data_IF_812039661386
#
_entry.id   IF_812039661386
#
_cell.length_a   1.000
_cell.length_b   1.000
_cell.length_c   1.000
_cell.angle_alpha   90.00
_cell.angle_beta   90.00
_cell.angle_gamma   90.00
#
_symmetry.space_group_name_H-M   'P 1'
#
loop_
_entity.id
_entity.type
_entity.pdbx_description
1 polymer ?
#
# COMPACT_ATOMS: atom_id res chain seq x y z
N UNK A 1 -15.27 9.65 -3.54
CA UNK A 1 -13.87 8.44 -3.51
C UNK A 1 -14.38 7.00 -3.72
N UNK A 2 -13.82 6.25 -4.35
CA UNK A 2 -13.56 5.17 -4.94
C UNK A 2 -13.09 3.96 -4.09
N UNK A 3 -13.09 2.95 -3.48
CA UNK A 3 -12.66 1.59 -2.76
C UNK A 3 -12.46 0.61 -3.58
N UNK A 4 -11.15 0.15 -4.26
CA UNK A 4 -10.83 -1.34 -4.40
C UNK A 4 -10.23 -2.00 -3.47
N UNK A 5 -10.38 -2.99 -3.80
CA UNK A 5 -9.77 -4.32 -2.84
C UNK A 5 -9.21 -5.30 -3.95
N UNK A 6 -7.60 -5.54 -3.01
CA UNK A 6 -7.07 -7.20 -3.74
C UNK A 6 -6.55 -7.98 -2.81
N UNK A 7 -6.03 -9.16 -2.79
CA UNK A 7 -5.76 -10.20 -2.03
C UNK A 7 -4.09 -10.24 -2.01
N UNK A 8 -3.57 -10.77 -1.28
CA UNK A 8 -2.24 -11.18 -1.44
C UNK A 8 -1.33 -10.82 -2.77
N UNK A 9 0.01 -9.98 -2.66
CA UNK A 9 0.43 -9.33 -3.64
C UNK A 9 2.11 -9.96 -4.00
N UNK A 10 3.01 -10.63 -2.81
CA UNK A 10 3.80 -10.39 -1.94
C UNK A 10 5.01 -10.46 -2.72
N UNK A 11 4.72 -8.94 -2.90
CA UNK A 11 5.86 -8.28 -3.58
C UNK A 11 5.84 -8.16 -4.48
N UNK A 12 4.82 -8.58 -5.88
CA UNK A 12 4.36 -8.72 -6.89
C UNK A 12 3.12 -7.61 -7.27
N UNK A 13 3.81 -6.17 -7.86
CA UNK A 13 2.81 -5.39 -8.69
C UNK A 13 1.97 -5.30 -9.40
N UNK A 14 2.64 -6.53 -10.34
CA UNK A 14 1.94 -6.48 -11.51
C UNK A 14 0.60 -6.37 -12.17
N UNK A 15 -0.10 -6.96 -11.39
CA UNK A 15 -1.38 -7.07 -11.27
C UNK A 15 -2.26 -5.62 -11.24
N UNK A 16 -1.71 -5.09 -10.67
CA UNK A 16 -1.62 -3.01 -10.26
C UNK A 16 -1.44 -2.12 -12.03
N UNK A 17 -1.00 -2.99 -13.09
CA UNK A 17 -0.53 -2.30 -14.14
C UNK A 17 -1.84 -1.98 -15.30
N UNK A 18 -1.64 -0.65 -15.67
CA UNK A 18 -2.54 0.06 -16.57
C UNK A 18 -3.31 -1.15 -17.09
N UNK A 19 -2.69 -2.39 -17.82
CA UNK A 19 -2.91 -3.21 -18.83
C UNK A 19 -4.04 -4.02 -17.72
N UNK A 20 -3.82 -4.42 -16.55
CA UNK A 20 -4.39 -5.02 -15.59
C UNK A 20 -5.26 -4.42 -14.59
N UNK A 21 -5.07 -3.18 -14.55
CA UNK A 21 -5.97 -2.32 -13.45
C UNK A 21 -6.35 -1.30 -14.28
N UNK A 22 -7.58 -1.71 -16.11
CA UNK A 22 -7.80 -0.37 -16.29
C UNK A 22 -8.76 0.64 -15.69
N UNK A 23 -9.72 0.41 -14.79
CA UNK A 23 -10.13 1.38 -13.89
C UNK A 23 -9.23 2.55 -13.86
N UNK A 24 -8.02 2.51 -13.38
CA UNK A 24 -7.07 3.70 -12.77
C UNK A 24 -6.87 4.62 -13.50
N UNK A 25 -7.33 4.59 -14.90
CA UNK A 25 -6.88 5.59 -15.33
C UNK A 25 -7.70 6.62 -15.22
N UNK A 26 -9.16 6.44 -14.34
CA UNK A 26 -9.92 7.86 -14.30
C UNK A 26 -10.16 7.93 -12.53
N UNK A 27 -8.77 7.30 -12.10
CA UNK A 27 -8.90 7.22 -10.27
C UNK A 27 -7.62 8.68 -10.23
N UNK A 28 -7.99 9.23 -8.73
CA UNK A 28 -7.20 10.34 -8.38
C UNK A 28 -6.81 9.79 -6.90
N UNK A 29 -5.75 10.41 -6.04
CA UNK A 29 -5.21 10.37 -4.66
C UNK A 29 -6.17 10.11 -4.30
N UNK A 30 -7.45 10.64 -3.95
CA UNK A 30 -8.62 10.14 -3.33
C UNK A 30 -9.23 9.24 -3.50
N UNK A 31 -8.73 8.39 -4.39
CA UNK A 31 -9.25 6.97 -4.45
C UNK A 31 -8.33 6.28 -4.10
N UNK A 32 -8.79 4.61 -3.73
CA UNK A 32 -8.04 3.82 -2.52
C UNK A 32 -7.82 2.53 -3.54
N UNK A 33 -7.13 1.93 -3.45
CA UNK A 33 -6.46 -0.08 -3.27
C UNK A 33 -6.30 -0.13 -2.13
N UNK A 34 -6.93 -1.19 -1.51
CA UNK A 34 -6.67 -1.41 -0.13
C UNK A 34 -6.18 -3.01 -1.25
N UNK A 35 -4.79 -3.41 -0.68
CA UNK A 35 -3.77 -4.88 -0.69
C UNK A 35 -4.70 -5.34 0.52
N UNK A 36 -5.09 -7.00 0.67
CA UNK A 36 -5.41 -7.31 2.23
C UNK A 36 -4.53 -7.98 2.24
N UNK A 37 -3.49 -8.24 3.15
CA UNK A 37 -2.61 -9.35 3.28
C UNK A 37 -1.35 -9.74 2.91
N UNK A 38 -0.72 -10.03 3.43
CA UNK A 38 0.48 -10.53 2.59
C UNK A 38 1.36 -9.15 1.48
N UNK A 39 1.88 -8.38 1.71
CA UNK A 39 2.15 -7.47 0.87
C UNK A 39 3.06 -7.31 0.27
N UNK A 40 4.40 -7.70 1.26
CA UNK A 40 5.12 -8.27 0.73
C UNK A 40 6.29 -6.94 0.40
N UNK A 41 5.97 -5.72 0.35
CA UNK A 41 6.37 -4.69 -0.37
C UNK A 41 7.44 -4.16 0.78
N UNK A 42 7.38 -4.45 1.77
CA UNK A 42 8.43 -4.20 3.34
C UNK A 42 8.82 -5.29 3.63
N UNK A 43 9.87 -6.07 2.80
CA UNK A 43 10.67 -6.89 3.02
C UNK A 43 11.94 -7.38 3.90
N UNK A 44 13.13 -6.81 2.83
CA UNK A 44 14.25 -6.64 2.71
C UNK A 44 15.13 -5.34 2.48
N UNK A 45 14.53 -3.77 2.36
CA UNK A 45 14.78 -2.80 1.83
C UNK A 45 15.62 -3.14 0.43
N UNK A 46 15.50 -4.16 -0.44
CA UNK A 46 15.94 -3.85 -1.12
C UNK A 46 15.88 -3.06 -2.66
N UNK A 47 16.74 -2.64 -3.25
CA UNK A 47 16.41 -1.65 -4.53
C UNK A 47 15.19 -1.85 -5.38
N UNK A 48 15.34 -2.98 -5.52
CA UNK A 48 14.09 -3.79 -6.25
C UNK A 48 12.71 -3.50 -5.63
N UNK A 49 12.60 -3.49 -4.13
CA UNK A 49 11.38 -3.44 -3.18
C UNK A 49 11.71 -1.74 -3.55
N UNK A 50 12.46 -0.96 -3.29
CA UNK A 50 12.39 0.53 -3.45
C UNK A 50 11.66 1.31 -5.04
N UNK A 51 11.93 0.33 -5.76
CA UNK A 51 11.61 0.51 -7.10
C UNK A 51 10.19 0.48 -7.35
N UNK A 52 10.17 -0.79 -6.49
CA UNK A 52 8.20 -0.92 -6.46
C UNK A 52 7.25 -0.21 -5.40
N UNK A 53 7.65 0.27 -4.56
CA UNK A 53 7.28 0.90 -3.77
C UNK A 53 7.14 3.05 -4.42
N UNK A 54 8.09 3.03 -5.19
CA UNK A 54 8.35 4.24 -5.75
C UNK A 54 6.97 4.16 -7.14
N UNK A 55 6.81 2.42 -7.59
CA UNK A 55 6.10 2.98 -8.96
C UNK A 55 4.42 2.89 -8.36
N UNK A 56 4.57 1.91 -7.09
CA UNK A 56 2.96 2.56 -6.32
C UNK A 56 2.97 3.68 -5.85
N UNK A 57 3.78 4.58 -5.80
CA UNK A 57 3.84 5.65 -5.37
C UNK A 57 3.43 6.85 -7.11
N UNK A 58 3.72 6.38 -7.95
CA UNK A 58 3.33 6.78 -8.89
C UNK A 58 2.34 6.60 -10.06
N UNK A 59 1.31 5.73 -9.13
CA UNK A 59 0.18 5.73 -9.20
C UNK A 59 -1.32 6.55 -9.45
N UNK A 60 -2.20 6.54 -9.61
CA UNK A 60 -3.18 7.84 -10.02
C UNK A 60 -3.70 7.43 -8.35
N UNK A 61 -3.94 6.37 -7.69
CA UNK A 61 -4.43 6.28 -6.89
C UNK A 61 -3.85 6.55 -5.62
N UNK A 62 -4.43 5.55 -4.30
CA UNK A 62 -3.42 5.99 -2.95
C UNK A 62 -3.48 4.69 -2.54
N UNK A 63 -2.58 3.79 -2.64
CA UNK A 63 -2.33 2.21 -2.61
C UNK A 63 -2.10 2.33 -0.59
N UNK A 64 -3.21 1.43 0.03
CA UNK A 64 -3.27 1.28 1.46
C UNK A 64 -3.00 -0.39 1.06
N UNK A 65 -2.57 -0.48 2.35
CA UNK A 65 -2.12 -2.62 2.67
C UNK A 65 -2.79 -2.47 4.29
N UNK A 66 -3.04 -3.74 4.58
CA UNK A 66 -3.14 -4.56 5.76
C UNK A 66 -1.87 -5.71 5.83
N UNK A 67 -1.01 -5.76 6.58
CA UNK A 67 0.04 -6.37 7.01
C UNK A 67 -0.90 -7.78 7.11
N UNK A 68 0.14 -8.91 6.41
CA UNK A 68 -0.13 -10.45 6.97
C UNK A 68 1.30 -10.87 6.98
N UNK A 69 0.88 -12.30 6.83
CA UNK A 69 2.20 -13.14 7.46
C UNK A 69 3.48 -12.72 6.95
N UNK A 70 3.57 -12.69 5.29
CA UNK A 70 4.72 -12.40 4.31
C UNK A 70 4.95 -10.63 4.78
N UNK A 71 5.19 -10.54 5.92
CA UNK A 71 5.77 -8.69 6.39
C UNK A 71 6.99 -8.96 7.17
N UNK A 72 8.24 -7.60 6.72
CA UNK A 72 9.23 -8.17 7.80
C UNK A 72 8.92 -6.72 8.63
N UNK A 73 8.22 -7.50 9.73
CA UNK A 73 7.81 -6.55 10.92
C UNK A 73 8.75 -5.27 11.82
N UNK A 74 9.77 -5.92 11.73
CA UNK A 74 10.92 -4.88 12.15
C UNK A 74 11.68 -3.92 11.30
N UNK A 75 11.40 -4.27 10.05
CA UNK A 75 11.76 -2.74 8.94
C UNK A 75 10.26 -2.31 8.78
N UNK A 76 9.31 -2.65 9.02
CA UNK A 76 7.63 -2.03 8.90
C UNK A 76 7.94 -1.18 10.33
N UNK A 77 8.29 -1.78 11.50
CA UNK A 77 8.30 -1.31 12.91
C UNK A 77 9.43 0.22 12.69
N UNK A 78 10.05 0.30 11.68
CA UNK A 78 10.89 1.17 11.57
C UNK A 78 10.39 2.61 10.77
N UNK A 79 9.28 2.70 10.12
CA UNK A 79 8.28 3.84 9.82
C UNK A 79 7.91 4.03 10.87
N UNK A 80 8.06 5.84 10.74
CA UNK A 80 7.03 6.51 11.57
C UNK A 80 5.63 6.40 11.32
N UNK A 81 4.91 6.78 12.31
CA UNK A 81 3.65 6.73 12.03
C UNK A 81 3.06 8.25 12.08
N UNK A 82 2.09 8.55 11.30
CA UNK A 82 1.34 9.35 11.41
C UNK A 82 -0.69 9.23 11.58
N UNK A 83 -1.27 10.48 11.23
CA UNK A 83 -2.57 10.27 11.59
C UNK A 83 -2.96 10.70 10.22
N UNK A 84 -4.22 9.25 10.19
CA UNK A 84 -4.63 9.72 8.38
C UNK A 84 -6.31 9.13 8.87
N UNK A 85 -7.45 9.94 8.65
CA UNK A 85 -9.03 9.67 8.45
C UNK A 85 -8.81 9.39 9.72
N UNK A 86 -8.53 10.17 10.57
CA UNK A 86 -9.23 10.02 12.22
C UNK A 86 -8.33 8.91 12.65
N UNK A 87 -7.22 7.87 12.34
CA UNK A 87 -6.25 6.71 12.44
C UNK A 87 -5.18 6.98 12.40
N UNK A 88 -4.19 5.96 12.70
CA UNK A 88 -2.98 6.01 12.86
C UNK A 88 -2.46 4.86 11.27
N UNK A 89 -0.94 5.37 10.76
CA UNK A 89 -0.79 4.76 9.55
C UNK A 89 0.58 5.00 9.74
N UNK A 90 1.49 4.33 9.15
CA UNK A 90 2.80 4.42 8.36
C UNK A 90 2.65 4.65 7.11
N UNK A 91 2.88 5.55 7.08
CA UNK A 91 3.25 5.85 6.04
C UNK A 91 4.41 5.57 5.16
N UNK A 92 4.91 4.40 4.26
CA UNK A 92 5.95 4.10 3.55
C UNK A 92 6.20 4.97 2.40
N UNK A 93 5.31 5.49 1.66
CA UNK A 93 5.29 6.45 0.35
C UNK A 93 4.64 7.30 1.17
N UNK A 94 4.11 8.41 0.57
CA UNK A 94 2.92 10.00 0.62
C UNK A 94 1.72 8.81 0.22
N UNK A 95 1.84 8.15 -0.38
CA UNK A 95 0.72 7.69 -1.65
C UNK A 95 0.66 6.40 -0.91
N UNK A 96 1.59 5.36 -0.46
CA UNK A 96 1.63 4.12 0.48
C UNK A 96 1.73 3.62 1.99
N UNK A 97 0.57 3.82 2.11
CA UNK A 97 -0.08 3.74 3.89
C UNK A 97 0.28 1.91 4.27
N UNK A 98 0.34 2.20 5.29
CA UNK A 98 0.49 0.72 6.16
C UNK A 98 -0.78 1.17 7.27
N UNK A 99 -2.01 0.36 6.96
CA UNK A 99 -2.91 0.53 8.05
C UNK A 99 -2.86 -0.28 9.07
N UNK A 100 -2.61 0.13 10.38
CA UNK A 100 -2.48 -0.83 11.98
C UNK A 100 -3.35 -1.20 12.44
N UNK A 101 -3.10 -2.34 12.88
CA UNK A 101 -4.26 -2.80 13.57
C UNK A 101 -4.60 -2.10 14.84
N UNK A 102 -6.25 -2.37 15.27
CA UNK A 102 -7.06 -1.57 16.16
C UNK A 102 -7.14 -0.33 15.85
N UNK A 103 -6.64 -0.02 14.29
CA UNK A 103 -7.44 1.65 14.51
C UNK A 103 -9.29 1.37 13.44
N UNK A 104 -9.71 2.50 13.85
CA UNK A 104 -10.53 2.82 12.99
C UNK A 104 -10.27 3.96 11.81
N UNK A 105 -10.35 4.24 10.65
CA UNK A 105 -10.58 5.36 9.54
C UNK A 105 -11.77 6.02 9.15
N UNK A 106 -12.10 6.39 8.85
CA UNK A 106 -13.33 7.77 8.41
C UNK A 106 -13.44 8.20 7.10
#
# INVERSE_FOLDING_TARGET
MAIFMTGDTHGDFSRLRPAAFREQGGLTKDDYLIICGDFGGVWDGSEIEQQWLDWLEDRSFTTLFVSGNHENYDLLRSYPTSVWHGGHVQPIRPSVLHLMRGQLYE
#
